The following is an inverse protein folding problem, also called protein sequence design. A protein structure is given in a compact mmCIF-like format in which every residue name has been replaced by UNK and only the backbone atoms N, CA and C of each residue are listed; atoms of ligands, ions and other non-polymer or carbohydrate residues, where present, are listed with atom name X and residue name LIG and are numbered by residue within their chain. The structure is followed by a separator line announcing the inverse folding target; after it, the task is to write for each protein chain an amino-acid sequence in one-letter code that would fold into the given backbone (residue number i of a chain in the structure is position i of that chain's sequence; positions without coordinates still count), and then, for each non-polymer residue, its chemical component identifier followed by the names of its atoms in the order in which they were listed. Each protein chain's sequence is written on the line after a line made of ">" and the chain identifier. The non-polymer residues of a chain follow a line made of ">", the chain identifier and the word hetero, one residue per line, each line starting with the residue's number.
data_IF_330160151033
#
_entry.id   IF_330160151033
#
_cell.length_a   1.000
_cell.length_b   1.000
_cell.length_c   1.000
_cell.angle_alpha   90.00
_cell.angle_beta   90.00
_cell.angle_gamma   90.00
#
_symmetry.space_group_name_H-M   'P 1'
#
loop_
_entity.id
_entity.type
_entity.pdbx_description
1 polymer ?
#
# COMPACT_ATOMS: atom_id res chain seq x y z
N UNK A 1 12.64 14.40 23.39
CA UNK A 1 11.79 13.81 23.56
C UNK A 1 11.42 13.27 21.80
N UNK A 2 11.00 11.83 22.01
CA UNK A 2 10.67 11.36 20.19
C UNK A 2 9.78 10.82 19.97
N UNK A 3 9.64 11.11 18.43
CA UNK A 3 8.83 10.92 17.55
C UNK A 3 8.82 10.14 16.64
N UNK A 4 8.26 8.85 16.95
CA UNK A 4 8.73 7.67 16.21
C UNK A 4 7.43 7.46 14.46
N UNK A 5 8.35 7.26 13.40
CA UNK A 5 7.69 7.61 12.35
C UNK A 5 6.25 6.13 12.39
N UNK A 6 5.20 6.47 12.12
CA UNK A 6 4.27 5.02 11.85
C UNK A 6 3.82 4.89 10.02
N UNK A 7 4.81 5.19 9.24
CA UNK A 7 4.71 5.42 8.14
C UNK A 7 3.59 6.10 7.14
N UNK A 8 3.31 5.55 6.00
CA UNK A 8 2.30 6.38 5.65
C UNK A 8 0.90 6.05 5.66
N UNK A 9 -0.09 7.16 5.63
CA UNK A 9 -1.71 6.76 5.92
C UNK A 9 -2.26 7.77 4.57
N UNK A 10 -3.35 7.23 4.08
CA UNK A 10 -4.19 7.94 3.09
C UNK A 10 -5.46 8.71 3.89
N UNK A 11 -5.85 9.85 3.59
CA UNK A 11 -6.92 10.53 3.83
C UNK A 11 -7.23 11.25 3.10
N UNK A 12 -8.56 11.09 3.03
CA UNK A 12 -9.05 12.41 1.82
C UNK A 12 -8.80 12.53 0.70
N UNK A 13 -8.23 11.36 -0.21
CA UNK A 13 -7.13 11.22 -1.35
C UNK A 13 -5.66 12.02 -1.10
N UNK A 14 -5.34 12.06 -0.19
CA UNK A 14 -3.59 12.57 -0.38
C UNK A 14 -3.16 11.72 1.09
N UNK A 15 -1.64 11.54 0.83
CA UNK A 15 -0.74 10.71 1.09
C UNK A 15 -0.64 11.72 2.46
N UNK A 16 -0.22 10.98 3.90
CA UNK A 16 0.61 11.83 5.01
C UNK A 16 1.50 11.01 5.54
N UNK A 17 2.51 11.82 6.35
CA UNK A 17 3.21 10.48 7.41
C UNK A 17 2.86 10.43 8.43
N UNK A 18 2.51 9.24 9.58
CA UNK A 18 1.54 9.53 10.82
C UNK A 18 3.20 9.14 11.84
N UNK A 19 2.71 9.99 13.03
CA UNK A 19 3.92 9.72 14.27
C UNK A 19 3.19 9.48 15.39
N UNK A 20 4.06 8.49 16.20
CA UNK A 20 3.73 8.24 17.76
C UNK A 20 4.37 8.62 18.65
N UNK A 21 4.22 9.08 19.41
CA UNK A 21 4.88 9.98 20.54
C UNK A 21 4.19 8.99 21.68
N UNK A 22 5.04 8.95 22.85
CA UNK A 22 4.64 8.43 23.75
C UNK A 22 4.28 9.33 24.96
N UNK A 23 2.90 9.15 25.49
CA UNK A 23 2.45 10.26 26.55
C UNK A 23 1.78 11.00 25.27
N UNK A 24 1.81 11.46 24.22
CA UNK A 24 1.87 12.30 22.91
C UNK A 24 0.76 12.08 22.51
N UNK A 25 0.29 10.71 22.11
CA UNK A 25 -0.70 9.91 21.05
C UNK A 25 -0.16 10.03 19.88
N UNK A 26 -1.03 10.18 18.78
CA UNK A 26 -0.89 10.15 17.06
C UNK A 26 -0.75 12.06 16.35
N UNK A 27 -0.16 11.88 15.49
CA UNK A 27 -0.19 12.88 15.06
C UNK A 27 0.41 12.51 13.32
N UNK A 28 -0.21 13.63 12.60
CA UNK A 28 0.04 13.37 10.80
C UNK A 28 1.09 14.82 10.33
N UNK A 29 1.67 14.10 9.38
CA UNK A 29 2.47 15.39 8.66
C UNK A 29 2.06 15.30 6.89
N UNK A 30 0.97 16.14 6.49
CA UNK A 30 0.52 16.15 5.77
C UNK A 30 1.47 16.02 4.35
N UNK A 31 1.63 15.38 3.30
CA UNK A 31 2.79 15.42 1.90
C UNK A 31 1.86 15.98 1.02
N UNK A 32 2.98 17.20 0.59
CA UNK A 32 2.08 18.19 -0.73
C UNK A 32 3.52 17.32 -2.03
N UNK A 33 2.51 17.44 -3.12
CA UNK A 33 3.75 16.74 -4.01
C UNK A 33 4.55 18.40 -4.54
N UNK A 34 5.97 17.74 -5.00
CA UNK A 34 6.68 19.31 -5.01
C UNK A 34 7.66 19.99 -3.42
N UNK A 35 6.78 19.60 -2.93
CA UNK A 35 8.12 19.51 -1.82
C UNK A 35 8.96 19.02 -1.33
N UNK A 36 9.80 19.61 -0.77
CA UNK A 36 11.25 18.55 -0.21
C UNK A 36 10.79 18.03 1.40
N UNK A 37 11.28 16.22 0.89
CA UNK A 37 11.32 16.12 1.95
C UNK A 37 12.75 15.69 2.56
N UNK A 38 13.53 15.82 3.79
CA UNK A 38 14.57 15.54 3.86
C UNK A 38 14.47 14.79 5.89
N UNK A 39 15.01 13.77 6.01
CA UNK A 39 15.02 13.22 7.04
C UNK A 39 16.00 12.09 7.42
N UNK A 40 16.43 12.03 8.43
CA UNK A 40 17.49 10.67 9.22
C UNK A 40 17.09 10.10 10.19
N UNK A 41 17.40 8.54 10.46
CA UNK A 41 17.05 7.89 11.11
C UNK A 41 18.27 7.99 12.54
N UNK A 42 17.37 8.36 13.28
CA UNK A 42 18.26 7.87 15.07
C UNK A 42 17.89 6.77 15.67
N UNK A 43 18.99 6.02 16.58
CA UNK A 43 18.95 5.53 16.97
C UNK A 43 18.78 3.67 17.22
N UNK A 44 17.79 3.56 17.14
CA UNK A 44 17.08 1.77 17.06
C UNK A 44 15.51 1.73 15.97
N UNK A 45 15.34 0.95 15.46
CA UNK A 45 13.93 0.97 14.88
C UNK A 45 13.18 -0.11 16.03
N UNK A 46 11.69 0.27 16.47
CA UNK A 46 11.31 -0.27 17.53
C UNK A 46 9.77 -0.39 17.14
N UNK A 47 9.36 -1.64 17.95
CA UNK A 47 7.52 -1.99 17.43
C UNK A 47 6.89 -1.22 18.27
N UNK A 48 6.33 -0.53 16.79
CA UNK A 48 5.04 0.35 17.35
C UNK A 48 3.39 -0.44 18.08
N UNK A 49 3.74 -1.61 18.22
CA UNK A 49 2.72 -2.14 18.72
C UNK A 49 1.30 -2.34 17.83
N UNK A 50 0.19 -2.52 18.16
CA UNK A 50 -0.73 -2.93 17.00
C UNK A 50 -1.83 -1.71 17.23
N UNK A 51 -1.96 -1.09 15.90
CA UNK A 51 -3.39 0.05 15.87
C UNK A 51 -4.86 -1.05 15.55
N UNK A 52 -5.99 -0.45 16.44
CA UNK A 52 -7.39 -0.82 16.46
C UNK A 52 -7.94 -0.05 16.41
N UNK A 53 -9.61 0.04 15.93
CA UNK A 53 -10.66 0.99 15.97
C UNK A 53 -9.83 2.40 16.05
N UNK A 54 -8.86 2.76 15.49
CA UNK A 54 -8.19 4.27 15.56
C UNK A 54 -7.26 4.41 16.51
N UNK A 55 -6.82 3.14 17.34
CA UNK A 55 -6.42 3.59 18.73
C UNK A 55 -4.86 2.42 18.70
N UNK A 56 -3.65 3.15 19.07
CA UNK A 56 -2.80 2.28 19.16
C UNK A 56 -2.35 2.09 20.65
N UNK A 57 -2.08 0.60 20.67
CA UNK A 57 -1.56 0.15 22.03
C UNK A 57 -0.26 -0.11 21.52
N UNK A 58 0.36 0.36 22.51
CA UNK A 58 2.55 0.06 22.54
C UNK A 58 2.62 -1.49 22.32
N UNK A 59 3.78 -1.76 22.12
CA UNK A 59 4.29 -2.93 22.13
C UNK A 59 4.85 -2.96 23.92
N UNK A 60 4.26 -3.81 24.45
CA UNK A 60 4.61 -3.93 25.80
C UNK A 60 6.20 -3.71 26.54
N UNK A 61 6.55 -4.41 25.39
CA UNK A 61 8.19 -4.70 25.26
C UNK A 61 9.51 -3.53 24.71
N UNK A 62 8.75 -3.46 23.68
CA UNK A 62 9.55 -2.09 23.18
C UNK A 62 10.47 -2.83 22.13
N UNK A 63 10.35 -4.01 21.40
CA UNK A 63 11.55 -4.67 20.72
C UNK A 63 11.97 -4.22 19.69
N UNK A 64 13.16 -4.04 19.78
CA UNK A 64 14.01 -3.95 18.79
C UNK A 64 13.36 -4.43 17.46
N UNK A 65 13.16 -3.98 15.56
CA UNK A 65 12.75 -5.44 14.72
C UNK A 65 13.72 -4.50 13.63
N UNK A 66 14.38 -5.27 12.72
CA UNK A 66 15.30 -5.23 12.23
C UNK A 66 15.03 -4.07 10.93
N UNK A 67 16.11 -3.05 10.38
CA UNK A 67 15.63 -2.12 9.46
C UNK A 67 14.65 -2.64 7.92
N UNK A 68 15.17 -3.85 7.51
CA UNK A 68 14.73 -4.61 6.11
C UNK A 68 13.33 -4.99 6.39
N UNK A 69 12.91 -5.04 7.54
CA UNK A 69 11.12 -5.83 7.88
C UNK A 69 10.52 -4.90 7.67
N UNK A 70 9.39 -5.23 6.49
CA UNK A 70 8.02 -4.83 6.13
C UNK A 70 7.46 -4.32 6.96
N UNK A 71 6.89 -4.57 7.65
CA UNK A 71 6.55 -4.24 9.14
C UNK A 71 6.77 -4.24 10.48
N UNK A 72 6.55 -2.75 10.81
CA UNK A 72 7.59 -2.71 11.80
C UNK A 72 6.48 -3.35 13.24
N UNK A 73 6.77 -4.46 13.27
CA UNK A 73 6.13 -5.27 14.27
C UNK A 73 7.06 -6.38 14.93
N UNK A 74 7.10 -6.33 16.06
CA UNK A 74 7.72 -7.97 16.71
C UNK A 74 6.73 -8.78 16.35
N UNK A 75 7.15 -10.91 16.48
CA UNK A 75 6.12 -11.30 16.18
C UNK A 75 5.10 -11.88 16.94
N UNK A 76 5.19 -11.35 17.98
CA UNK A 76 3.94 -11.30 18.95
C UNK A 76 2.56 -10.37 18.71
N UNK A 77 3.17 -9.11 18.25
CA UNK A 77 2.60 -7.66 18.11
C UNK A 77 1.69 -8.10 16.67
N UNK A 78 2.68 -8.83 15.61
CA UNK A 78 2.24 -9.07 14.38
C UNK A 78 1.11 -10.29 14.42
N UNK A 79 1.40 -10.90 15.41
CA UNK A 79 0.32 -12.37 15.29
C UNK A 79 -1.31 -11.55 15.85
N UNK A 80 -0.93 -10.66 17.02
CA UNK A 80 -2.14 -10.08 17.52
C UNK A 80 -2.93 -9.32 16.67
N UNK A 81 -1.76 -8.64 15.50
CA UNK A 81 -2.80 -8.07 14.34
C UNK A 81 -3.55 -8.52 13.48
N UNK A 82 -2.56 -9.50 13.48
CA UNK A 82 -3.08 -10.60 12.37
C UNK A 82 -4.34 -11.33 12.31
N UNK A 83 -4.48 -11.35 13.93
CA UNK A 83 -5.83 -12.36 14.58
C UNK A 83 -7.04 -11.66 14.35
N UNK A 84 -6.73 -10.31 13.57
CA UNK A 84 -8.14 -9.42 13.61
C UNK A 84 -8.57 -9.09 12.02
N UNK A 85 -7.58 -9.24 11.03
CA UNK A 85 -7.03 -9.36 9.88
C UNK A 85 -8.85 -10.52 9.56
N UNK A 86 -8.98 -9.19 8.16
CA UNK A 86 -10.06 -10.02 7.30
C UNK A 86 -9.60 -11.54 6.14
N UNK A 87 -8.38 -11.07 5.93
CA UNK A 87 -7.56 -12.25 5.57
C UNK A 87 -7.51 -13.49 6.26
N UNK A 88 -7.05 -13.33 7.80
CA UNK A 88 -6.88 -14.39 8.79
C UNK A 88 -7.86 -15.36 9.11
N UNK A 89 -9.10 -15.77 8.55
CA UNK A 89 -10.46 -16.48 8.68
C UNK A 89 -10.29 -16.66 10.17
N UNK A 90 -10.14 -15.68 10.64
CA UNK A 90 -10.41 -15.60 12.59
C UNK A 90 -11.60 -15.37 13.23
N UNK A 91 -12.51 -14.94 12.22
CA UNK A 91 -14.32 -14.09 12.66
C UNK A 91 -15.11 -14.17 11.90
N UNK A 92 -15.18 -15.93 11.34
CA UNK A 92 -16.47 -16.08 10.66
C UNK A 92 -18.13 -15.21 10.77
N UNK A 93 -18.30 -14.56 11.78
CA UNK A 93 -19.31 -14.18 12.68
C UNK A 93 -19.21 -12.27 12.75
N UNK A 94 -18.04 -11.97 11.73
CA UNK A 94 -18.03 -10.51 11.76
C UNK A 94 -19.45 -9.83 11.38
N UNK A 95 -20.07 -8.85 11.82
CA UNK A 95 -21.37 -8.16 11.39
C UNK A 95 -21.39 -7.31 10.64
N UNK A 96 -19.96 -6.74 9.92
CA UNK A 96 -19.48 -5.73 9.18
C UNK A 96 -20.26 -6.17 7.65
N UNK A 97 -20.57 -5.30 7.43
CA UNK A 97 -20.76 -4.99 5.85
C UNK A 97 -19.19 -5.26 4.84
N UNK A 98 -19.14 -5.92 3.94
CA UNK A 98 -18.02 -6.18 3.36
C UNK A 98 -18.53 -5.69 1.74
N UNK A 99 -17.45 -5.46 1.32
CA UNK A 99 -17.49 -4.83 -0.28
C UNK A 99 -16.39 -5.85 -0.88
N UNK A 100 -16.66 -6.39 -2.61
CA UNK A 100 -15.77 -6.64 -3.37
C UNK A 100 -15.52 -6.32 -4.31
N UNK A 101 -13.91 -5.81 -4.44
CA UNK A 101 -13.65 -5.15 -5.78
C UNK A 101 -12.41 -5.40 -6.88
N UNK A 102 -12.27 -4.54 -7.79
CA UNK A 102 -11.32 -5.17 -8.58
C UNK A 102 -10.02 -3.86 -8.30
N UNK A 103 -8.67 -4.21 -8.39
CA UNK A 103 -7.93 -3.17 -8.17
C UNK A 103 -6.85 -3.30 -9.85
N UNK A 104 -6.80 -1.94 -9.96
CA UNK A 104 -5.79 -2.14 -11.22
C UNK A 104 -4.68 -1.46 -10.65
N UNK A 105 -3.17 -2.51 -11.29
CA UNK A 105 -2.18 -1.73 -10.67
C UNK A 105 -0.94 -1.12 -11.96
N UNK A 106 -1.41 -1.22 -12.88
CA UNK A 106 -0.39 -1.65 -14.26
C UNK A 106 -1.31 -2.21 -15.57
N UNK A 107 -0.92 -2.41 -16.86
CA UNK A 107 -1.36 -3.40 -18.04
C UNK A 107 -1.03 -4.80 -17.83
N UNK A 108 -2.47 -5.65 -17.39
CA UNK A 108 -2.48 -6.42 -17.11
C UNK A 108 -2.46 -7.13 -15.62
N UNK A 109 -2.40 -5.90 -14.78
CA UNK A 109 -2.42 -6.15 -13.07
C UNK A 109 -3.13 -5.96 -12.63
N UNK A 110 -4.11 -6.29 -12.98
CA UNK A 110 -5.77 -6.55 -11.94
C UNK A 110 -5.99 -7.36 -11.26
N UNK A 111 -6.22 -7.01 -9.89
CA UNK A 111 -6.36 -8.24 -9.09
C UNK A 111 -7.96 -8.18 -8.11
N UNK A 112 -8.39 -9.10 -7.80
CA UNK A 112 -10.03 -8.68 -7.26
C UNK A 112 -9.80 -8.67 -5.49
N UNK A 113 -10.26 -8.48 -4.52
CA UNK A 113 -10.11 -8.71 -3.31
C UNK A 113 -11.02 -7.60 -2.69
N UNK A 114 -11.48 -8.47 -1.19
CA UNK A 114 -12.36 -7.28 -0.22
C UNK A 114 -12.04 -6.42 0.46
N UNK A 115 -12.84 -6.09 1.14
CA UNK A 115 -12.69 -5.17 2.27
C UNK A 115 -14.06 -4.39 3.51
N UNK A 116 -13.67 -4.33 4.38
CA UNK A 116 -14.67 -3.21 5.31
C UNK A 116 -15.28 -2.46 4.84
N UNK A 117 -16.64 -2.14 4.45
CA UNK A 117 -17.15 -0.72 3.52
C UNK A 117 -16.64 0.15 4.28
N UNK A 118 -16.87 0.20 5.71
CA UNK A 118 -16.47 1.38 6.89
C UNK A 118 -14.69 2.21 5.76
N UNK A 119 -14.15 1.13 5.23
CA UNK A 119 -13.00 1.99 4.82
C UNK A 119 -12.73 2.10 3.31
N UNK A 120 -13.93 1.98 2.48
CA UNK A 120 -14.09 2.71 1.50
C UNK A 120 -12.86 2.97 0.47
N UNK A 121 -12.66 4.06 -0.17
CA UNK A 121 -12.00 4.02 -1.20
C UNK A 121 -10.18 4.13 -0.21
N UNK A 122 -10.26 4.21 0.76
CA UNK A 122 -8.85 4.59 1.18
C UNK A 122 -8.38 3.19 1.38
N UNK A 123 -8.63 2.16 1.51
CA UNK A 123 -8.19 0.87 1.06
C UNK A 123 -7.62 0.82 -0.08
N UNK A 124 -8.09 1.14 -1.07
CA UNK A 124 -7.66 1.14 -2.35
C UNK A 124 -6.00 2.40 -2.57
N UNK A 125 -6.66 3.02 -2.19
CA UNK A 125 -4.93 4.11 -2.17
C UNK A 125 -4.14 3.36 -1.20
N UNK A 126 -3.91 3.09 -0.38
CA UNK A 126 -3.09 2.31 0.17
C UNK A 126 -2.61 0.84 -0.62
N UNK A 127 -3.32 0.09 -0.76
CA UNK A 127 -3.02 -0.56 -2.31
C UNK A 127 -2.43 -0.03 -3.42
N UNK A 128 -2.29 1.30 -3.51
CA UNK A 128 -1.63 1.61 -4.70
C UNK A 128 -2.13 1.55 -5.81
N UNK A 129 -3.65 0.93 -5.97
CA UNK A 129 -4.60 0.61 -7.13
C UNK A 129 -4.63 2.23 -7.62
N UNK A 130 -4.37 2.23 -9.19
CA UNK A 130 -4.31 3.12 -9.68
C UNK A 130 -5.66 3.21 -10.93
N UNK A 131 -6.19 2.74 -10.89
CA UNK A 131 -7.70 2.64 -11.19
C UNK A 131 -8.39 1.10 -11.09
N UNK A 132 -9.63 1.31 -10.10
CA UNK A 132 -10.57 0.52 -9.18
C UNK A 132 -12.25 0.45 -9.64
N UNK A 133 -12.46 -0.62 -9.53
CA UNK A 133 -14.32 -0.83 -9.21
C UNK A 133 -14.73 -1.68 -7.99
N UNK A 134 -16.10 -0.94 -7.91
CA UNK A 134 -17.01 -2.02 -6.56
C UNK A 134 -17.58 -3.01 -7.64
N UNK A 135 -17.91 -4.21 -7.20
CA UNK A 135 -18.37 -5.55 -7.69
C UNK A 135 -19.33 -6.19 -6.74
N UNK A 136 -19.34 -5.42 -5.57
CA UNK A 136 -20.93 -6.06 -4.63
C UNK A 136 -20.61 -5.76 -3.56
N UNK A 137 -21.55 -5.77 -2.51
CA UNK A 137 -21.31 -5.44 -1.41
C UNK A 137 -22.11 -6.61 -0.17
N UNK A 138 -21.94 -7.06 0.86
CA UNK A 138 -22.61 -8.00 1.60
C UNK A 138 -21.95 -8.67 2.99
N UNK A 139 -22.45 -9.30 3.93
CA UNK A 139 -21.54 -10.10 4.19
C UNK A 139 -20.92 -10.78 4.14
N UNK A 140 -19.56 -10.58 5.27
CA UNK A 140 -17.78 -11.45 4.59
C UNK A 140 -18.00 -12.72 4.04
N UNK A 141 -18.36 -13.49 4.51
CA UNK A 141 -18.81 -14.66 4.14
C UNK A 141 -19.09 -15.25 2.43
N UNK A 142 -20.14 -13.67 2.08
CA UNK A 142 -20.84 -13.60 0.88
C UNK A 142 -19.31 -13.13 -0.29
N UNK A 143 -18.28 -11.85 0.63
CA UNK A 143 -17.67 -11.32 -0.20
C UNK A 143 -16.69 -12.09 -0.86
N UNK A 144 -16.35 -13.16 0.23
CA UNK A 144 -15.38 -14.24 0.26
C UNK A 144 -15.42 -15.29 -1.00
N UNK A 145 -16.37 -15.59 -0.67
CA UNK A 145 -17.16 -16.75 -1.92
C UNK A 145 -16.93 -16.03 -3.18
N UNK A 146 -17.37 -14.54 -3.00
CA UNK A 146 -17.17 -13.95 -4.44
C UNK A 146 -15.95 -13.85 -4.73
N UNK A 147 -14.88 -13.44 -3.86
CA UNK A 147 -13.10 -12.88 -4.25
C UNK A 147 -13.09 -14.55 -4.90
N UNK A 148 -13.00 -16.11 -4.30
CA UNK A 148 -12.75 -17.26 -4.99
C UNK A 148 -13.42 -17.24 -6.08
N UNK A 149 -14.52 -17.58 -6.11
CA UNK A 149 -15.30 -17.45 -7.63
C UNK A 149 -14.41 -16.85 -8.46
N UNK A 150 -14.27 -15.48 -8.30
CA UNK A 150 -13.51 -14.59 -9.36
C UNK A 150 -12.25 -15.05 -9.69
N UNK A 151 -10.96 -15.54 -8.02
CA UNK A 151 -9.83 -15.85 -8.48
C UNK A 151 -9.67 -17.11 -9.61
N UNK A 152 -10.88 -18.28 -8.97
CA UNK A 152 -10.56 -19.48 -10.26
C UNK A 152 -11.35 -19.33 -11.31
N UNK A 153 -12.17 -18.71 -11.71
CA UNK A 153 -13.61 -18.63 -13.10
C UNK A 153 -12.38 -17.44 -13.87
N UNK A 154 -12.21 -16.76 -13.29
CA UNK A 154 -11.03 -15.33 -14.21
C UNK A 154 -9.78 -15.53 -14.21
N UNK A 155 -9.01 -16.29 -13.55
CA UNK A 155 -7.35 -16.26 -13.16
C UNK A 155 -7.10 -15.12 -12.72
N UNK A 156 -7.68 -14.44 -12.07
CA UNK A 156 -7.15 -12.87 -11.18
C UNK A 156 -6.61 -12.99 -10.22
N UNK A 157 -5.41 -12.68 -9.74
CA UNK A 157 -4.58 -13.15 -8.90
C UNK A 157 -5.66 -12.29 -7.45
N UNK A 158 -5.55 -12.49 -6.09
CA UNK A 158 -5.19 -11.78 -5.01
C UNK A 158 -4.40 -10.72 -4.15
N UNK A 159 -2.58 -10.98 -4.87
CA UNK A 159 -2.05 -10.45 -4.52
C UNK A 159 -1.04 -10.13 -6.11
N UNK A 160 -0.52 -8.75 -5.40
CA UNK A 160 0.41 -8.44 -6.48
C UNK A 160 1.50 -7.87 -5.76
N UNK A 161 2.69 -8.32 -6.23
CA UNK A 161 3.81 -7.96 -5.16
C UNK A 161 4.13 -6.13 -5.42
N UNK A 162 5.24 -5.39 -4.63
CA UNK A 162 4.97 -3.84 -4.79
C UNK A 162 6.02 -3.98 -6.08
N UNK A 163 6.99 -4.81 -5.83
CA UNK A 163 8.19 -4.66 -6.79
C UNK A 163 7.39 -4.45 -8.16
N UNK A 164 6.97 -5.38 -8.60
CA UNK A 164 6.13 -5.59 -10.14
C UNK A 164 5.30 -4.17 -10.37
N UNK A 165 4.61 -3.76 -9.05
CA UNK A 165 3.68 -2.34 -8.83
C UNK A 165 4.76 -1.33 -9.67
N UNK A 166 5.96 -1.04 -9.03
CA UNK A 166 7.19 -0.10 -8.71
C UNK A 166 7.75 -0.34 -10.33
N UNK A 167 7.64 -1.01 -11.04
CA UNK A 167 8.57 -1.43 -12.63
C UNK A 167 7.61 -0.81 -13.31
N UNK A 168 6.18 -0.68 -13.29
CA UNK A 168 5.02 -0.28 -14.14
C UNK A 168 4.70 1.26 -14.11
N UNK A 169 5.51 1.73 -12.83
CA UNK A 169 5.05 3.22 -12.56
C UNK A 169 5.62 4.40 -14.01
N UNK A 170 6.15 3.92 -13.80
CA UNK A 170 7.19 4.86 -15.11
C UNK A 170 6.30 5.12 -16.49
N UNK A 171 5.17 4.02 -16.59
CA UNK A 171 4.72 3.88 -17.98
C UNK A 171 3.13 3.22 -17.44
N UNK A 172 2.60 4.99 -17.66
CA UNK A 172 0.53 4.44 -16.52
C UNK A 172 -0.08 4.89 -18.13
N UNK A 173 -0.61 3.99 -18.58
CA UNK A 173 -1.74 4.00 -20.46
C UNK A 173 -2.55 5.57 -19.98
N UNK A 174 -2.98 6.15 -20.85
CA UNK A 174 -3.93 7.04 -20.70
C UNK A 174 -5.35 6.75 -20.11
N UNK A 175 -5.95 7.48 -19.23
CA UNK A 175 -7.09 7.15 -18.43
C UNK A 175 -8.19 6.36 -18.71
N UNK A 176 -8.63 5.93 -20.06
CA UNK A 176 -9.63 5.44 -21.59
C UNK A 176 -8.75 4.43 -21.38
N UNK A 177 -7.74 3.82 -21.18
CA UNK A 177 -6.92 2.18 -21.13
C UNK A 177 -7.05 2.15 -19.88
N UNK A 178 -6.91 2.39 -18.99
CA UNK A 178 -6.80 1.94 -17.49
C UNK A 178 -8.19 1.66 -17.31
N UNK A 179 -9.67 2.21 -17.48
CA UNK A 179 -10.96 2.24 -17.26
C UNK A 179 -11.52 0.50 -18.27
N UNK A 180 -11.14 0.70 -19.13
CA UNK A 180 -10.99 -0.08 -19.92
C UNK A 180 -10.79 -1.56 -19.15
N UNK A 181 -9.71 -1.76 -18.99
CA UNK A 181 -9.04 -3.13 -18.61
C UNK A 181 -10.02 -3.53 -17.15
N UNK A 182 -10.85 -2.46 -16.28
CA UNK A 182 -11.11 -2.91 -15.52
C UNK A 182 -12.56 -3.09 -15.78
N UNK A 183 -13.17 -1.96 -16.46
CA UNK A 183 -14.66 -2.19 -16.97
C UNK A 183 -14.79 -3.76 -17.89
N UNK A 184 -13.66 -4.32 -18.93
CA UNK A 184 -13.62 -5.55 -19.26
C UNK A 184 -13.64 -6.36 -18.15
N UNK A 185 -12.95 -6.42 -17.17
CA UNK A 185 -12.92 -7.27 -16.79
C UNK A 185 -14.36 -7.60 -15.49
N UNK A 186 -14.54 -6.53 -14.84
CA UNK A 186 -16.06 -6.31 -14.48
C UNK A 186 -17.39 -6.56 -15.18
N UNK A 187 -17.34 -6.44 -16.50
CA UNK A 187 -18.22 -6.95 -17.13
C UNK A 187 -18.36 -8.91 -17.06
N UNK A 188 -16.75 -9.30 -17.72
CA UNK A 188 -16.79 -11.03 -17.29
C UNK A 188 -16.87 -11.25 -15.64
N UNK A 189 -16.74 -11.00 -15.19
CA UNK A 189 -17.08 -11.01 -13.82
C UNK A 189 -18.91 -11.13 -13.08
N UNK A 190 -19.20 -10.30 -14.07
CA UNK A 190 -20.92 -9.59 -14.07
C UNK A 190 -21.57 -11.13 -14.63
N UNK A 191 -20.78 -11.64 -15.78
CA UNK A 191 -21.39 -12.95 -16.33
C UNK A 191 -21.39 -14.08 -16.27
N UNK A 192 -20.40 -14.30 -14.89
CA UNK A 192 -19.54 -15.62 -14.36
C UNK A 192 -21.58 -15.75 -13.48
N UNK A 193 -21.87 -17.42 -13.79
CA UNK A 193 -23.09 -18.04 -12.63
C UNK A 193 -22.52 -18.34 -11.10
N UNK A 194 -23.20 -18.79 -10.89
CA UNK A 194 -22.51 -19.04 -9.24
C UNK A 194 -22.32 -18.10 -8.04
N UNK A 195 -22.73 -16.51 -8.44
CA UNK A 195 -22.89 -15.16 -7.59
C UNK A 195 -23.63 -16.15 -5.85
N UNK A 196 -22.84 -15.20 -4.75
CA UNK A 196 -23.79 -16.07 -3.39
C UNK A 196 -24.74 -15.11 -3.35
N UNK A 197 -26.30 -15.70 -3.52
CA UNK A 197 -27.34 -14.72 -3.00
C UNK A 197 -27.13 -13.57 -2.35
N UNK A 198 -26.21 -13.74 -1.39
CA UNK A 198 -26.42 -12.23 -0.14
C UNK A 198 -25.68 -11.66 -0.60
N UNK A 199 -25.06 -11.16 -1.76
CA UNK A 199 -24.55 -9.82 -2.44
C UNK A 199 -25.31 -9.73 -2.98
N UNK A 200 -25.40 -8.38 -3.01
CA UNK A 200 -25.97 -7.21 -3.47
C UNK A 200 -24.68 -6.95 -5.12
N UNK A 201 -25.17 -6.76 -5.84
CA UNK A 201 -24.32 -6.47 -6.95
C UNK A 201 -24.59 -4.77 -7.33
N UNK A 202 -23.03 -4.54 -7.58
CA UNK A 202 -23.46 -2.97 -7.99
C UNK A 202 -23.09 -2.95 -9.47
N UNK A 203 -23.38 -1.93 -9.99
CA UNK A 203 -22.99 -1.22 -11.27
C UNK A 203 -21.50 -0.85 -11.58
N UNK A 204 -20.75 -1.03 -12.76
CA UNK A 204 -19.29 -0.47 -12.73
C UNK A 204 -19.50 0.80 -12.80
N UNK A 205 -18.58 1.42 -11.80
CA UNK A 205 -18.01 2.60 -11.76
C UNK A 205 -16.29 2.61 -11.62
N UNK A 206 -15.72 2.95 -12.61
CA UNK A 206 -14.41 3.19 -12.65
C UNK A 206 -13.82 4.09 -11.94
N UNK A 207 -13.25 4.10 -10.92
CA UNK A 207 -12.51 5.21 -10.30
C UNK A 207 -11.12 5.36 -10.55
N UNK A 208 -10.23 6.41 -11.02
CA UNK A 208 -9.11 6.64 -10.88
C UNK A 208 -8.00 7.35 -9.85
N UNK A 209 -7.23 6.69 -9.66
CA UNK A 209 -6.41 7.37 -8.89
C UNK A 209 -5.01 8.36 -9.42
N UNK A 210 -5.26 8.28 -10.69
CA UNK A 210 -3.73 8.73 -11.21
C UNK A 210 -3.14 10.21 -10.33
N UNK A 211 -4.34 11.19 -10.70
CA UNK A 211 -3.78 12.23 -9.86
C UNK A 211 -3.70 12.64 -8.63
N UNK A 212 -4.72 11.38 -7.57
CA UNK A 212 -4.02 11.19 -5.96
C UNK A 212 -2.90 11.03 -6.08
N UNK A 213 -2.24 10.34 -7.32
CA UNK A 213 -1.04 9.27 -6.31
C UNK A 213 0.05 10.46 -7.41
N UNK A 214 -0.24 11.62 -8.23
CA UNK A 214 1.10 12.54 -8.94
C UNK A 214 1.09 11.90 -10.07
N UNK A 215 0.86 10.67 -10.34
CA UNK A 215 1.05 10.02 -12.12
C UNK A 215 0.65 11.00 -13.14
N UNK A 216 0.33 11.80 -13.10
CA UNK A 216 -0.22 12.60 -14.33
C UNK A 216 0.93 13.39 -14.54
N UNK A 217 1.71 14.23 -13.46
CA UNK A 217 2.77 14.98 -13.21
C UNK A 217 4.11 14.11 -13.46
N UNK A 218 4.30 12.36 -13.17
CA UNK A 218 5.29 11.81 -13.50
C UNK A 218 5.95 11.51 -14.89
N UNK A 219 4.77 11.95 -15.72
CA UNK A 219 5.72 11.86 -17.15
C UNK A 219 7.23 12.52 -17.66
N UNK A 220 6.91 13.71 -17.18
CA UNK A 220 8.16 14.67 -17.19
C UNK A 220 9.69 14.09 -16.26
N UNK A 221 9.31 13.36 -15.47
CA UNK A 221 10.07 13.20 -14.50
C UNK A 221 10.95 12.20 -14.96
N UNK A 222 12.27 11.89 -14.36
CA UNK A 222 12.61 10.19 -14.33
C UNK A 222 11.76 9.01 -13.50
N UNK A 223 11.35 8.09 -14.46
CA UNK A 223 10.48 6.95 -13.62
C UNK A 223 11.03 6.49 -12.28
N UNK A 224 9.94 5.38 -11.43
CA UNK A 224 11.43 5.17 -10.25
C UNK A 224 12.79 4.06 -10.72
N UNK A 225 13.62 4.37 -10.61
CA UNK A 225 14.79 4.24 -10.79
C UNK A 225 15.53 2.96 -9.67
N UNK A 226 15.83 3.29 -8.69
CA UNK A 226 16.01 2.58 -7.19
C UNK A 226 14.85 2.56 -6.25
N UNK A 227 15.02 1.76 -5.33
CA UNK A 227 14.10 1.41 -4.27
C UNK A 227 15.15 1.39 -2.79
N UNK A 228 14.59 2.22 -1.93
CA UNK A 228 15.27 1.80 -0.75
C UNK A 228 14.73 0.46 -0.01
N UNK A 229 15.91 -0.05 0.43
CA UNK A 229 15.75 -1.52 0.74
C UNK A 229 15.80 -1.98 2.39
N UNK A 230 16.49 -0.58 3.02
CA UNK A 230 16.80 -0.68 4.47
C UNK A 230 16.88 0.68 5.25
N UNK A 231 16.76 0.46 5.70
CA UNK A 231 16.76 2.08 6.56
C UNK A 231 17.67 1.72 7.98
N UNK A 232 18.56 2.82 7.87
CA UNK A 232 19.70 2.49 9.11
C UNK A 232 19.75 3.54 9.65
N UNK A 233 20.33 3.29 11.24
CA UNK A 233 20.65 4.49 12.21
C UNK A 233 21.43 5.24 11.31
N UNK A 234 21.14 6.90 11.30
CA UNK A 234 21.83 7.85 10.70
C UNK A 234 22.25 8.29 8.86
N UNK A 235 21.39 7.02 8.30
CA UNK A 235 21.25 7.27 7.34
C UNK A 235 19.96 8.40 6.92
N UNK A 236 19.88 8.95 5.80
CA UNK A 236 19.63 10.31 5.77
C UNK A 236 18.71 9.88 4.11
N UNK A 237 17.01 10.24 3.79
CA UNK A 237 16.69 10.41 2.64
C UNK A 237 16.28 12.01 2.39
N UNK A 238 16.58 12.44 1.05
CA UNK A 238 16.40 13.46 0.67
C UNK A 238 16.43 13.63 -0.26
N UNK A 239 15.02 14.68 -0.71
CA UNK A 239 14.35 14.74 -2.25
C UNK A 239 13.29 15.32 -2.23
N UNK A 240 12.76 15.69 -3.53
CA UNK A 240 11.54 16.32 -3.83
C UNK A 240 10.49 15.41 -4.13
N UNK A 241 9.39 15.37 -3.31
CA UNK A 241 8.53 14.43 -3.41
C UNK A 241 7.44 14.54 -4.93
N UNK A 242 7.72 13.52 -5.39
CA UNK A 242 6.91 13.68 -7.11
C UNK A 242 5.86 13.07 -7.12
N UNK A 243 5.14 11.94 -5.97
CA UNK A 243 4.09 11.11 -6.09
C UNK A 243 3.81 10.50 -4.95
N UNK A 244 3.21 9.02 -4.90
CA UNK A 244 3.04 8.26 -3.51
C UNK A 244 2.26 7.31 -4.35
N UNK A 245 2.12 5.99 -3.94
CA UNK A 245 1.24 5.18 -4.55
C UNK A 245 1.41 3.83 -3.46
N UNK A 246 0.01 3.89 -2.50
CA UNK A 246 0.22 2.85 -1.46
C UNK A 246 0.99 3.18 -0.27
N UNK A 247 2.01 2.44 0.02
CA UNK A 247 3.08 2.55 0.77
C UNK A 247 4.27 3.44 0.34
N UNK A 248 4.50 3.50 -0.87
CA UNK A 248 5.73 4.20 -1.48
C UNK A 248 5.63 5.33 -2.19
N UNK A 249 6.49 6.21 -1.57
CA UNK A 249 6.86 7.82 -2.09
C UNK A 249 8.01 7.46 -3.46
N UNK A 250 7.25 8.94 -4.12
CA UNK A 250 7.95 8.52 -5.28
C UNK A 250 9.35 9.78 -5.57
N UNK A 251 10.44 9.73 -5.30
CA UNK A 251 11.28 10.89 -5.21
C UNK A 251 11.44 11.17 -6.69
N UNK A 252 11.55 13.20 -7.16
CA UNK A 252 11.64 13.08 -8.34
C UNK A 252 13.64 12.89 -9.37
N UNK A 253 14.02 12.62 -8.36
CA UNK A 253 15.29 11.57 -8.99
C UNK A 253 15.40 9.91 -9.08
N UNK A 254 14.42 9.55 -9.23
CA UNK A 254 13.89 8.03 -9.76
C UNK A 254 14.21 7.22 -8.24
N UNK A 255 14.23 7.87 -7.14
CA UNK A 255 14.40 7.05 -5.65
C UNK A 255 12.70 6.73 -5.38
N UNK A 256 12.17 5.48 -5.07
CA UNK A 256 11.17 5.15 -3.84
C UNK A 256 11.41 4.23 -2.27
N UNK A 257 11.05 4.91 -2.00
CA UNK A 257 10.96 5.08 -0.31
C UNK A 257 9.43 4.02 -0.36
N UNK A 258 10.15 2.80 0.79
CA UNK A 258 8.93 2.56 1.22
C UNK A 258 8.78 2.48 2.06
N UNK A 259 7.81 3.57 2.79
CA UNK A 259 7.40 4.16 4.12
C UNK A 259 7.28 2.91 5.16
N UNK A 260 6.58 2.16 4.76
CA UNK A 260 6.97 0.52 5.82
C UNK A 260 7.84 0.41 6.13
N UNK A 261 9.43 0.94 6.00
CA UNK A 261 10.75 0.53 6.22
C UNK A 261 10.55 1.81 7.22
N UNK A 262 10.33 2.97 7.28
CA UNK A 262 10.47 4.27 8.41
C UNK A 262 9.78 3.72 9.51
N UNK A 263 8.72 3.08 9.53
CA UNK A 263 8.10 2.95 10.89
C UNK A 263 8.74 2.27 11.98
N UNK A 264 8.74 3.12 12.92
CA UNK A 264 9.32 2.21 14.15
C UNK A 264 10.90 3.08 14.26
N UNK A 265 11.02 3.66 13.42
CA UNK A 265 12.08 5.00 13.33
C UNK A 265 11.82 6.17 13.90
N UNK A 266 12.38 6.86 14.80
CA UNK A 266 12.84 8.06 15.13
C UNK A 266 13.56 9.18 13.85
N UNK A 267 12.73 9.21 13.70
CA UNK A 267 12.71 10.69 12.09
C UNK A 267 13.49 11.91 12.67
N UNK A 268 14.21 12.75 12.38
CA UNK A 268 14.57 14.16 12.44
C UNK A 268 15.19 14.83 11.12
N UNK A 269 15.56 15.79 11.58
CA UNK A 269 15.61 16.74 10.35
C UNK A 269 16.97 16.78 10.01
N UNK A 270 17.61 16.17 9.23
CA UNK A 270 18.96 16.11 8.49
C UNK A 270 19.62 17.45 8.58
N UNK A 271 21.00 17.69 8.72
CA UNK A 271 21.91 18.89 8.21
C UNK A 271 21.33 19.89 7.21
N UNK A 272 21.93 20.65 6.78
CA UNK A 272 21.61 21.56 5.61
C UNK A 272 22.58 20.53 3.96
N UNK A 273 23.76 19.96 4.45
CA UNK A 273 24.30 19.45 3.35
C UNK A 273 23.72 18.00 3.29
N UNK A 274 22.64 17.50 4.14
CA UNK A 274 22.74 16.28 4.18
C UNK A 274 22.09 15.61 2.32
N UNK A 275 22.51 14.55 2.28
CA UNK A 275 22.53 13.96 0.80
C UNK A 275 22.39 12.36 1.34
N UNK A 276 20.94 11.39 0.56
CA UNK A 276 20.40 10.36 0.57
C UNK A 276 21.96 9.36 0.94
N UNK A 277 21.85 8.46 1.98
CA UNK A 277 23.12 7.94 2.34
C UNK A 277 22.27 6.19 2.42
N UNK A 278 21.37 5.70 2.09
CA UNK A 278 20.39 4.58 2.90
C UNK A 278 20.88 3.85 1.75
N UNK A 279 21.01 2.28 2.05
CA UNK A 279 21.27 1.24 1.13
C UNK A 279 19.72 0.99 0.07
N UNK A 280 19.89 1.12 -1.16
CA UNK A 280 19.19 0.94 -2.29
C UNK A 280 19.29 -0.17 -2.79
N UNK A 281 18.30 -0.48 -4.24
CA UNK A 281 18.55 -1.48 -4.99
C UNK A 281 17.63 -1.45 -6.35
N UNK A 282 18.40 -1.68 -7.71
CA UNK A 282 17.60 -1.16 -8.73
C UNK A 282 15.90 -1.67 -8.80
N UNK A 283 15.05 -1.09 -9.63
CA UNK A 283 13.52 -1.60 -9.72
C UNK A 283 13.84 -2.06 -10.71
N UNK A 284 13.36 -3.62 -11.25
CA UNK A 284 13.53 -4.08 -12.80
C UNK A 284 12.55 -3.72 -13.30
N UNK A 285 13.06 -3.13 -14.89
CA UNK A 285 12.15 -2.51 -15.76
C UNK A 285 11.10 -3.36 -16.17
N UNK A 286 9.68 -3.04 -16.69
CA UNK A 286 8.54 -3.82 -16.76
C UNK A 286 8.84 -4.38 -18.21
N UNK A 287 9.84 -3.91 -18.98
CA UNK A 287 10.20 -4.76 -19.82
C UNK A 287 11.41 -6.14 -19.99
N UNK A 288 11.54 -6.04 -18.92
CA UNK A 288 12.21 -7.12 -18.83
C UNK A 288 11.34 -8.63 -18.57
N UNK A 289 11.60 -9.91 -19.17
CA UNK A 289 10.53 -10.72 -18.89
C UNK A 289 10.88 -11.21 -17.30
N UNK A 290 10.16 -12.10 -17.29
CA UNK A 290 10.15 -12.13 -15.78
C UNK A 290 10.98 -13.78 -15.80
N UNK A 291 11.96 -13.21 -14.82
CA UNK A 291 13.01 -14.50 -14.59
C UNK A 291 12.24 -15.26 -14.04
N UNK A 292 12.22 -16.90 -14.41
CA UNK A 292 11.95 -17.75 -13.87
C UNK A 292 12.10 -18.07 -12.24
N UNK A 293 11.56 -18.13 -11.11
CA UNK A 293 11.36 -18.33 -9.62
C UNK A 293 11.60 -19.58 -10.02
N UNK A 294 12.62 -20.18 -9.88
CA UNK A 294 13.29 -22.08 -9.74
C UNK A 294 12.54 -22.33 -8.72
N UNK A 295 11.58 -22.76 -8.23
CA UNK A 295 10.64 -23.39 -7.25
C UNK A 295 11.62 -23.93 -6.47
N UNK A 296 11.11 -23.53 -5.29
CA UNK A 296 11.84 -23.93 -3.58
C UNK A 296 10.82 -24.10 -2.91
N UNK A 297 10.37 -25.16 -2.67
CA UNK A 297 9.72 -26.17 -1.61
C UNK A 297 9.03 -25.20 -0.47
#
# INVERSE_FOLDING_TARGET
>A
MTWWCTGIRWKDGRPAIGWYGEGRGERVSELAYGQRIAFVARGERHCLGVRRAGRRTPCPTADIVPGRAGNAQCPECARLDRSFSVAADTNAADPRTYRVYLAWFGPGMVKVGITAEERGSARLLEQGAVAWAWLGRGPLMATRRTEELLRAALGVPDRIAYARKRGVRAHVPAAPERAREVAELHARAAALPGWPESLERVECEVVDHARAFGLDTLPSLPGPALVLTEMVSGGSVVGRLAGAAGPDLHLADGLVVDTRLLAGWELTAPGDEAVTSVPTAPIPSASAAPAEQDGLF
#
